data_IF_538482902766
#
_entry.id   IF_538482902766
#
_cell.length_a   1.000
_cell.length_b   1.000
_cell.length_c   1.000
_cell.angle_alpha   90.00
_cell.angle_beta   90.00
_cell.angle_gamma   90.00
#
_symmetry.space_group_name_H-M   'P 1'
#
loop_
_entity.id
_entity.type
_entity.pdbx_description
1 polymer ?
#
# COMPACT_ATOMS: atom_id res chain seq x y z
N UNK A 1 9.58 -20.51 -8.48
CA UNK A 1 10.35 -19.52 -8.54
C UNK A 1 9.94 -18.54 -7.35
N UNK A 2 10.86 -18.21 -6.47
CA UNK A 2 10.67 -17.34 -5.14
C UNK A 2 11.17 -16.21 -5.57
N UNK A 3 10.59 -15.35 -5.98
CA UNK A 3 10.34 -13.91 -5.61
C UNK A 3 11.10 -13.33 -4.58
N UNK A 4 12.60 -12.58 -4.72
CA UNK A 4 12.84 -12.01 -3.77
C UNK A 4 11.87 -11.17 -2.65
N UNK A 5 12.04 -11.08 -1.25
CA UNK A 5 11.14 -11.06 -0.46
C UNK A 5 10.66 -9.42 -0.18
N UNK A 6 12.15 -8.62 -1.09
CA UNK A 6 12.10 -7.34 -0.86
C UNK A 6 11.93 -6.44 -1.95
N UNK A 7 10.72 -6.82 -3.73
CA UNK A 7 10.51 -6.19 -4.72
C UNK A 7 10.43 -5.08 -4.93
N UNK A 8 10.03 -4.67 -3.49
CA UNK A 8 9.53 -3.13 -3.51
C UNK A 8 8.39 -2.79 -2.87
N UNK A 9 7.19 -4.30 -2.69
CA UNK A 9 5.67 -4.60 -2.97
C UNK A 9 5.54 -3.92 -2.10
N UNK A 10 4.37 -2.93 -2.00
CA UNK A 10 2.96 -2.83 -0.92
C UNK A 10 1.97 -3.76 -1.06
N UNK A 11 1.85 -3.87 0.12
CA UNK A 11 0.39 -5.03 0.50
C UNK A 11 -0.69 -3.53 1.10
N UNK A 12 -1.72 -3.54 0.60
CA UNK A 12 -2.89 -2.73 0.84
C UNK A 12 -4.06 -3.58 1.70
N UNK A 13 -4.47 -3.34 2.72
CA UNK A 13 -5.59 -4.25 3.77
C UNK A 13 -6.30 -3.23 4.03
N UNK A 14 -7.59 -3.47 3.85
CA UNK A 14 -8.81 -2.89 4.41
C UNK A 14 -9.52 -3.94 5.34
N UNK A 15 -10.51 -2.73 6.78
CA UNK A 15 -11.41 -3.74 7.66
C UNK A 15 -12.66 -3.38 6.80
N UNK A 16 -13.38 -4.84 7.03
CA UNK A 16 -14.79 -5.12 6.80
C UNK A 16 -15.75 -3.63 5.66
N UNK A 17 -15.72 -3.06 6.77
CA UNK A 17 -16.51 -1.27 6.17
C UNK A 17 -15.43 -0.34 5.62
N UNK A 18 -14.21 -1.19 5.17
CA UNK A 18 -13.19 -0.38 4.27
C UNK A 18 -13.05 1.30 4.81
N UNK A 19 -13.14 1.52 6.02
CA UNK A 19 -12.75 2.93 6.59
C UNK A 19 -11.79 2.82 7.14
N UNK A 20 -10.72 1.97 7.03
CA UNK A 20 -9.06 1.73 7.55
C UNK A 20 -8.50 1.03 6.74
N UNK A 21 -7.70 2.11 5.98
CA UNK A 21 -6.51 1.56 5.26
C UNK A 21 -5.13 1.12 5.88
N UNK A 22 -4.27 0.28 5.73
CA UNK A 22 -3.03 -0.14 5.86
C UNK A 22 -2.25 -0.61 4.86
N UNK A 23 -0.91 -0.16 4.63
CA UNK A 23 0.14 0.03 3.89
C UNK A 23 1.30 -0.85 4.50
N UNK A 24 1.00 -2.00 3.98
CA UNK A 24 2.77 -2.86 4.78
C UNK A 24 3.66 -2.92 3.97
N UNK A 25 4.84 -2.25 4.04
CA UNK A 25 6.07 -2.08 2.91
C UNK A 25 7.44 -2.36 3.27
N UNK A 26 8.66 -3.09 2.80
CA UNK A 26 9.74 -3.35 3.22
C UNK A 26 10.51 -2.39 2.05
N UNK A 27 11.27 -1.69 3.14
CA UNK A 27 12.31 -0.46 2.29
C UNK A 27 13.65 -0.87 2.17
N UNK A 28 14.20 -2.42 2.77
CA UNK A 28 15.80 -2.85 2.33
C UNK A 28 16.13 -2.50 4.28
N UNK A 29 15.42 -1.93 4.59
CA UNK A 29 16.02 -1.98 6.07
C UNK A 29 15.35 -2.39 7.20
N UNK A 30 13.80 -2.44 7.07
CA UNK A 30 13.04 -2.72 7.86
C UNK A 30 11.40 -2.44 6.79
N UNK A 31 10.41 -2.87 8.51
CA UNK A 31 8.96 -3.34 7.57
C UNK A 31 8.76 -2.14 8.55
N UNK A 32 7.74 -1.36 7.48
CA UNK A 32 7.50 0.06 7.71
C UNK A 32 5.55 -0.53 7.90
N UNK A 33 4.70 0.73 8.49
CA UNK A 33 3.02 -0.14 8.55
C UNK A 33 2.29 1.39 8.53
N UNK A 34 2.10 2.18 7.28
CA UNK A 34 1.16 3.69 7.10
C UNK A 34 -0.32 3.19 7.37
N UNK A 35 -1.18 3.64 8.30
CA UNK A 35 -2.20 4.02 8.07
C UNK A 35 -3.06 4.75 8.19
N UNK A 36 -4.25 5.07 7.30
CA UNK A 36 -5.03 6.11 7.08
C UNK A 36 -6.54 5.56 7.40
N UNK A 37 -7.21 6.18 8.40
CA UNK A 37 -8.68 6.28 8.99
C UNK A 37 -9.40 7.59 8.27
N UNK A 38 -10.79 7.03 7.87
CA UNK A 38 -11.45 7.92 7.60
C UNK A 38 -12.40 8.13 8.81
N UNK A 39 -13.06 9.43 9.05
CA UNK A 39 -14.05 9.45 10.00
C UNK A 39 -15.14 9.07 9.36
N UNK A 40 -15.39 9.15 8.20
CA UNK A 40 -16.76 8.99 7.42
C UNK A 40 -16.69 8.73 5.95
N UNK A 41 -17.24 7.26 5.68
CA UNK A 41 -17.12 6.98 4.58
C UNK A 41 -16.50 5.75 4.47
N UNK A 42 -15.83 5.11 3.23
CA UNK A 42 -15.56 4.30 2.98
C UNK A 42 -14.08 4.16 1.98
N UNK A 43 -13.26 3.74 1.83
CA UNK A 43 -12.41 3.42 0.81
C UNK A 43 -12.83 2.26 -0.15
N UNK A 44 -12.72 2.80 -2.06
CA UNK A 44 -13.29 2.37 -2.83
C UNK A 44 -12.14 1.24 -2.83
N UNK A 45 -12.26 -0.03 -3.51
CA UNK A 45 -11.50 -0.91 -4.12
C UNK A 45 -11.47 -1.25 -5.38
N UNK A 46 -10.60 -1.25 -6.24
CA UNK A 46 -10.64 -1.34 -7.55
C UNK A 46 -11.45 -2.98 -7.95
N UNK A 47 -12.67 -2.96 -8.52
CA UNK A 47 -13.62 -4.15 -9.38
C UNK A 47 -12.34 -4.35 -10.50
N UNK A 48 -12.95 -5.85 -11.20
CA UNK A 48 -12.62 -6.24 -12.40
C UNK A 48 -12.87 -5.01 -13.32
N UNK A 49 -12.29 -4.24 -14.29
CA UNK A 49 -12.82 -3.79 -15.53
C UNK A 49 -12.55 -2.39 -14.93
N UNK A 50 -12.59 -1.93 -13.81
CA UNK A 50 -11.96 -0.74 -13.42
C UNK A 50 -10.24 -0.28 -13.87
N UNK A 51 -10.51 1.23 -14.53
CA UNK A 51 -8.92 1.66 -14.69
C UNK A 51 -8.51 1.92 -13.52
N UNK A 52 -7.42 1.14 -13.69
CA UNK A 52 -6.10 1.00 -12.34
C UNK A 52 -4.94 2.43 -13.13
N UNK A 53 -4.87 2.76 -11.83
CA UNK A 53 -3.09 3.64 -12.87
C UNK A 53 -1.91 2.75 -11.79
N UNK A 54 -0.77 2.73 -12.74
CA UNK A 54 0.21 1.82 -11.98
C UNK A 54 0.92 3.28 -11.31
N UNK A 55 1.39 3.14 -9.88
CA UNK A 55 1.98 3.75 -8.99
C UNK A 55 3.54 3.39 -9.05
N UNK A 56 4.37 4.32 -9.68
CA UNK A 56 5.74 4.11 -9.70
C UNK A 56 5.76 4.55 -8.05
N UNK A 57 7.21 3.18 -8.03
CA UNK A 57 7.64 3.26 -6.24
C UNK A 57 8.71 4.18 -6.64
N UNK A 58 8.54 5.74 -6.34
CA UNK A 58 9.85 6.81 -6.17
C UNK A 58 10.45 6.05 -4.42
N UNK A 59 11.33 5.32 -4.62
CA UNK A 59 12.08 5.63 -3.84
C UNK A 59 12.38 6.75 -2.80
N UNK A 60 11.60 7.12 -1.63
CA UNK A 60 12.22 8.14 -1.02
C UNK A 60 12.73 8.06 -1.20
N UNK A 61 14.05 9.80 -1.04
CA UNK A 61 15.13 10.09 -1.86
C UNK A 61 15.89 10.40 0.17
N UNK A 62 16.88 9.67 0.34
CA UNK A 62 17.46 9.90 1.48
C UNK A 62 18.35 11.18 1.99
N UNK A 63 17.72 12.25 3.04
CA UNK A 63 18.05 13.34 3.05
C UNK A 63 17.63 14.48 2.45
N UNK A 64 16.53 14.81 3.18
CA UNK A 64 16.78 16.47 3.43
C UNK A 64 16.63 16.73 4.43
#
# INVERSE_FOLDING_TARGET
MAQPPCNGAVYAFTNRHRSRLKLLAWDGNGVWLALRRLHQGAFRWPAVGDIVHQVNQQRPKPGT
#
